data_IF_936107182731
#
_entry.id   IF_936107182731
#
_cell.length_a   1.000
_cell.length_b   1.000
_cell.length_c   1.000
_cell.angle_alpha   90.00
_cell.angle_beta   90.00
_cell.angle_gamma   90.00
#
_symmetry.space_group_name_H-M   'P 1'
#
loop_
_entity.id
_entity.type
_entity.pdbx_description
1 polymer ?
#
# COMPACT_ATOMS: atom_id res chain seq x y z
N UNK A 1 -2.77 10.50 14.90
CA UNK A 1 -2.99 9.10 14.67
C UNK A 1 -2.53 8.82 13.61
N UNK A 2 -1.39 7.74 13.55
CA UNK A 2 -1.45 6.60 12.53
C UNK A 2 -2.28 5.36 12.22
N UNK A 3 -3.70 5.45 11.46
CA UNK A 3 -4.08 4.16 10.95
C UNK A 3 -2.98 3.50 10.43
N UNK A 4 -2.65 2.40 10.46
CA UNK A 4 -2.17 1.23 10.47
C UNK A 4 -3.00 0.74 8.93
N UNK A 5 -3.07 0.31 8.36
CA UNK A 5 -3.74 -0.66 7.24
C UNK A 5 -3.46 -1.70 7.24
N UNK A 6 -5.02 -2.62 7.45
CA UNK A 6 -5.13 -4.17 7.65
C UNK A 6 -4.02 -4.68 6.76
N UNK A 7 -4.08 -6.18 7.01
CA UNK A 7 -2.93 -6.89 6.10
C UNK A 7 -3.80 -6.87 4.72
N UNK A 8 -5.39 -7.11 4.52
CA UNK A 8 -5.67 -7.12 3.28
C UNK A 8 -5.57 -6.08 2.79
N UNK A 9 -5.71 -4.92 3.42
CA UNK A 9 -5.69 -3.60 2.74
C UNK A 9 -4.64 -2.95 1.77
N UNK A 10 -3.30 -3.66 2.58
CA UNK A 10 -1.93 -3.52 2.04
C UNK A 10 -1.91 -4.79 0.76
N UNK A 11 -2.58 -5.67 1.65
CA UNK A 11 -2.13 -6.66 -0.11
C UNK A 11 -3.01 -6.48 -1.24
N UNK A 12 -4.07 -6.15 -1.04
CA UNK A 12 -4.91 -4.92 -2.19
C UNK A 12 -3.91 -3.93 -2.77
N UNK A 13 -3.54 -3.34 -2.57
CA UNK A 13 -3.09 -2.04 -2.79
C UNK A 13 -1.62 -2.32 -3.60
N UNK A 14 -1.05 -3.89 -3.02
CA UNK A 14 -0.14 -4.46 -3.60
C UNK A 14 0.28 -5.43 -5.18
N UNK A 15 -0.76 -5.73 -5.09
CA UNK A 15 -1.51 -6.66 -5.82
C UNK A 15 -1.86 -5.65 -7.00
N UNK A 16 -2.50 -4.63 -7.05
CA UNK A 16 -3.21 -3.48 -8.30
C UNK A 16 -2.27 -3.39 -8.72
N UNK A 17 -1.49 -2.28 -7.50
CA UNK A 17 -0.05 -2.36 -7.99
C UNK A 17 0.91 -2.98 -9.30
N UNK A 18 0.77 -4.37 -8.61
CA UNK A 18 2.00 -5.31 -9.69
C UNK A 18 1.06 -5.23 -11.04
N UNK A 19 0.24 -5.18 -10.93
CA UNK A 19 -1.11 -5.35 -12.21
C UNK A 19 -0.81 -4.11 -12.98
N UNK A 20 -0.19 -3.28 -12.66
CA UNK A 20 0.61 -2.23 -13.55
C UNK A 20 -0.38 -0.60 -13.02
N UNK A 21 -1.35 -1.00 -12.44
CA UNK A 21 -1.66 0.28 -11.59
C UNK A 21 -0.83 1.69 -11.00
N UNK A 22 -1.44 3.12 -11.03
CA UNK A 22 -0.37 3.74 -10.97
C UNK A 22 -0.43 4.13 -9.41
N UNK A 23 0.72 4.65 -8.71
CA UNK A 23 0.09 5.52 -7.31
C UNK A 23 -1.01 6.32 -7.03
N UNK A 24 -1.59 7.29 -8.41
CA UNK A 24 -2.34 8.16 -8.39
C UNK A 24 -3.52 7.45 -8.45
N UNK A 25 -3.43 6.25 -9.59
CA UNK A 25 -4.40 5.67 -9.49
C UNK A 25 -5.14 4.95 -8.17
N UNK A 26 -4.12 4.22 -7.74
CA UNK A 26 -4.21 3.54 -6.82
C UNK A 26 -4.90 4.28 -5.35
N UNK A 27 -4.57 6.14 -5.42
CA UNK A 27 -4.61 6.96 -3.90
C UNK A 27 -6.43 7.13 -4.44
N UNK A 28 -6.97 6.76 -5.37
CA UNK A 28 -8.17 7.43 -6.07
C UNK A 28 -9.15 6.46 -5.73
N UNK A 29 -8.80 4.94 -6.42
CA UNK A 29 -9.11 3.90 -5.83
C UNK A 29 -8.99 3.49 -4.76
N UNK A 30 -8.59 3.63 -3.88
CA UNK A 30 -8.62 3.12 -2.17
C UNK A 30 -9.22 4.05 -1.44
N UNK A 31 -8.80 4.93 -1.67
CA UNK A 31 -9.29 7.02 -1.10
C UNK A 31 -8.47 7.06 0.04
N UNK A 32 -6.59 6.57 0.08
CA UNK A 32 -5.65 6.96 0.49
C UNK A 32 -4.80 8.01 0.16
N UNK A 33 -4.09 8.89 1.16
CA UNK A 33 -3.42 9.56 0.71
C UNK A 33 -2.31 8.92 -0.14
N UNK A 34 -1.49 9.95 -1.10
CA UNK A 34 -0.69 9.24 -1.99
C UNK A 34 0.61 8.49 -1.37
N UNK A 35 1.21 9.50 -0.12
CA UNK A 35 1.88 9.15 1.27
C UNK A 35 1.60 7.59 1.46
N UNK A 36 0.47 7.14 1.92
CA UNK A 36 0.38 6.19 2.43
C UNK A 36 0.30 4.96 1.38
N UNK A 37 0.03 5.19 0.50
CA UNK A 37 0.46 4.57 -0.47
C UNK A 37 1.39 3.91 -1.41
N UNK A 38 2.62 5.08 -1.51
CA UNK A 38 3.80 4.99 -1.26
C UNK A 38 4.87 4.25 -0.22
N UNK A 39 4.40 4.65 1.05
CA UNK A 39 5.17 4.12 2.54
C UNK A 39 4.80 2.13 2.50
N UNK A 40 3.46 2.14 1.93
CA UNK A 40 2.62 0.93 1.75
C UNK A 40 3.74 0.18 0.77
N UNK A 41 3.64 0.58 -0.43
CA UNK A 41 5.10 -0.20 -1.53
C UNK A 41 6.16 -0.04 -1.38
N UNK A 42 6.79 0.83 -0.64
CA UNK A 42 8.18 0.98 -0.45
C UNK A 42 8.54 -0.23 0.50
N UNK A 43 7.32 -0.42 1.91
CA UNK A 43 7.77 -1.38 2.74
C UNK A 43 7.62 -2.84 2.15
N UNK A 44 7.10 -2.52 1.19
CA UNK A 44 6.90 -4.36 0.67
C UNK A 44 8.03 -4.18 0.01
N UNK A 45 8.79 -3.58 -1.08
CA UNK A 45 9.64 -3.19 -2.15
C UNK A 45 11.15 -3.66 -1.08
N UNK A 46 11.42 -3.30 -0.14
CA UNK A 46 11.97 -3.33 1.22
C UNK A 46 12.29 -4.52 1.83
N UNK A 47 10.99 -5.30 2.18
CA UNK A 47 11.14 -6.12 3.67
C UNK A 47 10.27 -7.28 2.98
N UNK A 48 9.45 -7.46 1.36
CA UNK A 48 8.74 -8.36 0.78
C UNK A 48 7.60 -9.29 1.69
N UNK A 49 7.20 -8.40 2.64
CA UNK A 49 6.00 -8.25 3.69
C UNK A 49 4.84 -7.57 3.55
N UNK A 50 3.65 -7.95 3.82
CA UNK A 50 2.47 -7.13 3.98
C UNK A 50 2.21 -7.28 5.72
N UNK A 51 3.05 -7.59 6.84
CA UNK A 51 2.62 -8.06 8.03
C UNK A 51 3.17 -6.10 8.05
N UNK A 52 2.40 -5.92 9.49
CA UNK A 52 3.41 -4.74 10.24
C UNK A 52 4.52 -5.46 10.78
N UNK A 53 5.76 -4.50 10.12
CA UNK A 53 6.76 -4.25 11.10
C UNK A 53 6.85 -3.79 12.49
N UNK A 54 6.91 -3.66 13.35
CA UNK A 54 7.26 -3.58 14.63
C UNK A 54 8.03 -1.48 14.06
#
# INVERSE_FOLDING_TARGET
>A
MTFELSVTQRSAIIYTHQAGATQSKLALDFRYSRRTIYNTLKRFKEHNTVKSLP
#
